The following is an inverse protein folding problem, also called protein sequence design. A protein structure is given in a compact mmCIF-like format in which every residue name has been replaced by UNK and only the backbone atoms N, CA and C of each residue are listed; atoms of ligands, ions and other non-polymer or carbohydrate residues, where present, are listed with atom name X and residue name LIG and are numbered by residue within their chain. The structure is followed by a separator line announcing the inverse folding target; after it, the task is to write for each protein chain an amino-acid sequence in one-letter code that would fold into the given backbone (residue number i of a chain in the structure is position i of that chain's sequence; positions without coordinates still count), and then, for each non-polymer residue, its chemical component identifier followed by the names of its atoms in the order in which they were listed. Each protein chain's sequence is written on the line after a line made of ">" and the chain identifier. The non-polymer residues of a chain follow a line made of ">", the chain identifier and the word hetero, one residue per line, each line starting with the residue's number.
data_IF_770816965932
#
_entry.id   IF_770816965932
#
_cell.length_a   1.000
_cell.length_b   1.000
_cell.length_c   1.000
_cell.angle_alpha   90.00
_cell.angle_beta   90.00
_cell.angle_gamma   90.00
#
_symmetry.space_group_name_H-M   'P 1'
#
loop_
_entity.id
_entity.type
_entity.pdbx_description
1 polymer ?
#
# COMPACT_ATOMS: atom_id res chain seq x y z
N UNK A 1 1.59 -8.87 16.28
CA UNK A 1 2.22 -9.51 17.61
C UNK A 1 3.76 -9.53 16.79
N UNK A 2 3.69 -10.31 15.74
CA UNK A 2 5.39 -10.94 15.18
C UNK A 2 6.04 -9.30 14.54
N UNK A 3 4.92 -8.67 14.02
CA UNK A 3 5.42 -7.47 12.83
C UNK A 3 6.15 -6.29 14.05
N UNK A 4 4.75 -6.30 15.33
CA UNK A 4 5.39 -5.13 16.37
C UNK A 4 6.56 -6.16 17.18
N UNK A 5 7.13 -7.31 17.12
CA UNK A 5 7.93 -7.19 17.38
C UNK A 5 9.38 -7.57 16.33
N UNK A 6 9.10 -6.63 15.60
CA UNK A 6 10.28 -6.98 14.74
C UNK A 6 10.76 -8.27 13.84
N UNK A 7 9.85 -9.56 14.20
CA UNK A 7 10.24 -10.93 13.81
C UNK A 7 9.10 -11.08 12.63
N UNK A 8 10.43 -12.14 11.80
CA UNK A 8 9.67 -12.79 10.30
C UNK A 8 7.85 -12.89 10.50
N UNK A 9 7.26 -13.32 9.98
CA UNK A 9 6.07 -14.03 10.32
C UNK A 9 6.67 -15.45 10.24
N UNK A 10 6.01 -16.13 11.29
CA UNK A 10 6.10 -17.43 10.80
C UNK A 10 5.90 -18.41 9.32
N UNK A 11 6.42 -19.49 8.86
CA UNK A 11 6.19 -20.36 7.53
C UNK A 11 4.75 -20.99 7.83
N UNK A 12 4.22 -21.44 6.64
CA UNK A 12 2.95 -21.43 6.51
C UNK A 12 2.77 -22.92 7.57
N UNK A 13 3.51 -23.50 7.40
CA UNK A 13 3.69 -25.08 8.50
C UNK A 13 3.53 -24.76 9.44
N UNK A 14 4.18 -23.84 10.29
CA UNK A 14 3.72 -23.74 11.79
C UNK A 14 2.41 -23.30 12.16
N UNK A 15 1.67 -23.13 11.21
CA UNK A 15 0.02 -22.44 11.88
C UNK A 15 -0.89 -23.21 11.66
N UNK A 16 -0.59 -24.65 12.53
CA UNK A 16 -1.89 -25.87 12.78
C UNK A 16 -2.96 -25.19 13.47
N UNK A 17 -4.33 -25.54 13.11
CA UNK A 17 -5.39 -25.35 13.12
C UNK A 17 -6.22 -24.49 13.42
N UNK A 18 -5.45 -22.95 13.42
CA UNK A 18 -6.08 -21.67 13.58
C UNK A 18 -6.65 -20.70 12.31
N UNK A 19 -8.11 -20.37 12.57
CA UNK A 19 -8.85 -19.75 11.42
C UNK A 19 -8.00 -18.22 11.08
N UNK A 20 -6.93 -17.92 10.35
CA UNK A 20 -5.96 -16.85 10.65
C UNK A 20 -6.66 -15.58 9.45
N UNK A 21 -7.32 -15.97 8.91
CA UNK A 21 -8.26 -14.74 7.59
C UNK A 21 -8.89 -13.80 8.65
N UNK A 22 -9.44 -14.37 10.14
CA UNK A 22 -10.24 -13.51 10.84
C UNK A 22 -9.52 -12.22 11.39
N UNK A 23 -7.95 -12.61 11.71
CA UNK A 23 -6.88 -11.87 12.83
C UNK A 23 -5.90 -11.29 12.08
N UNK A 24 -6.12 -11.03 10.71
CA UNK A 24 -5.09 -9.72 9.70
C UNK A 24 -3.93 -10.55 9.59
N UNK A 25 -3.38 -11.43 10.28
CA UNK A 25 -2.09 -12.04 10.20
C UNK A 25 -1.99 -12.88 8.87
N UNK A 26 -3.27 -13.82 8.27
CA UNK A 26 -2.85 -15.08 7.22
C UNK A 26 -2.95 -13.80 6.22
N UNK A 27 -4.17 -12.43 6.39
CA UNK A 27 -4.21 -12.10 5.11
C UNK A 27 -2.33 -11.00 4.97
N UNK A 28 -1.71 -10.41 5.31
CA UNK A 28 -0.55 -9.81 4.89
C UNK A 28 0.31 -10.78 4.83
N UNK A 29 0.38 -12.43 4.94
CA UNK A 29 1.51 -13.37 5.02
C UNK A 29 0.76 -13.53 3.23
N UNK A 30 -0.43 -13.80 2.92
CA UNK A 30 -0.87 -14.33 1.82
C UNK A 30 -0.73 -13.55 0.52
N UNK A 31 -0.78 -12.09 1.34
CA UNK A 31 -0.57 -10.69 -0.15
C UNK A 31 1.19 -10.80 -0.09
N UNK A 32 1.83 -10.35 0.89
CA UNK A 32 3.41 -10.70 0.45
C UNK A 32 3.64 -12.16 -0.19
N UNK A 33 3.05 -12.75 -0.34
CA UNK A 33 4.24 -13.92 -0.94
C UNK A 33 3.12 -14.18 -2.99
N UNK A 34 1.83 -13.37 -2.47
CA UNK A 34 1.35 -12.58 -4.23
C UNK A 34 2.10 -11.74 -4.56
N UNK A 35 2.35 -10.86 -3.56
CA UNK A 35 3.44 -9.45 -4.18
C UNK A 35 4.52 -9.94 -4.63
N UNK A 36 5.46 -11.19 -3.54
CA UNK A 36 6.62 -11.93 -4.33
C UNK A 36 6.36 -12.48 -5.72
N UNK A 37 5.58 -13.15 -5.55
CA UNK A 37 4.64 -14.11 -7.02
C UNK A 37 5.00 -13.04 -8.27
N UNK A 38 4.23 -12.27 -8.11
CA UNK A 38 3.68 -10.99 -9.18
C UNK A 38 4.97 -10.34 -9.88
N UNK A 39 5.83 -10.04 -8.85
CA UNK A 39 7.26 -9.29 -8.64
C UNK A 39 8.17 -10.42 -9.36
N UNK A 40 8.22 -11.94 -9.46
CA UNK A 40 9.21 -12.83 -10.11
C UNK A 40 9.73 -11.97 -11.57
N UNK A 41 8.68 -11.41 -12.55
CA UNK A 41 8.91 -11.20 -14.03
C UNK A 41 8.39 -9.93 -14.55
N UNK A 42 9.01 -8.99 -14.12
CA UNK A 42 9.32 -7.65 -14.02
C UNK A 42 9.68 -7.36 -15.49
N UNK A 43 8.70 -6.35 -16.10
CA UNK A 43 9.81 -5.53 -17.76
C UNK A 43 10.86 -5.20 -16.81
N UNK A 44 11.74 -4.93 -17.98
CA UNK A 44 13.04 -4.47 -17.36
C UNK A 44 13.01 -2.72 -17.96
N UNK A 45 11.55 -1.99 -18.47
CA UNK A 45 11.87 -0.63 -18.50
C UNK A 45 10.23 -0.21 -18.99
N UNK A 46 9.32 0.76 -18.40
CA UNK A 46 8.48 1.12 -19.17
C UNK A 46 8.13 1.96 -19.89
N UNK A 47 7.10 1.93 -21.09
CA UNK A 47 7.59 2.97 -22.16
C UNK A 47 7.30 4.43 -21.74
N UNK A 48 7.01 4.52 -20.69
CA UNK A 48 6.69 6.07 -20.04
C UNK A 48 7.31 6.43 -18.81
N UNK A 49 7.78 7.61 -18.48
CA UNK A 49 7.92 7.20 -16.99
C UNK A 49 7.04 7.60 -16.26
N UNK A 50 7.35 7.44 -14.80
CA UNK A 50 6.07 7.60 -14.31
C UNK A 50 6.53 7.49 -12.67
N UNK A 51 5.86 8.54 -11.91
CA UNK A 51 6.04 8.82 -10.20
C UNK A 51 5.05 8.60 -9.65
N UNK A 52 5.27 7.86 -8.76
CA UNK A 52 4.32 6.77 -8.21
C UNK A 52 4.43 6.98 -6.25
N UNK A 53 3.57 7.12 -5.65
CA UNK A 53 3.70 6.75 -4.27
C UNK A 53 2.46 5.72 -3.69
N UNK A 54 2.98 4.81 -2.99
CA UNK A 54 2.37 3.44 -2.26
C UNK A 54 2.17 3.96 -0.85
N UNK A 55 0.58 3.79 -0.05
CA UNK A 55 0.52 4.60 1.39
C UNK A 55 0.29 3.07 2.31
N UNK A 56 0.87 2.59 2.72
CA UNK A 56 0.72 1.57 4.05
C UNK A 56 0.49 2.15 5.11
N UNK A 57 0.46 0.98 6.18
CA UNK A 57 0.43 1.63 7.51
C UNK A 57 1.98 1.08 8.14
N UNK A 58 2.38 1.86 8.92
CA UNK A 58 4.17 2.00 9.65
C UNK A 58 4.27 0.94 9.72
N UNK A 59 3.36 -0.36 9.99
CA UNK A 59 4.11 -1.15 10.78
C UNK A 59 4.05 -2.91 9.51
N UNK A 60 3.48 -2.26 8.14
CA UNK A 60 3.68 -2.90 7.15
C UNK A 60 4.66 -2.84 6.33
N UNK A 61 5.54 -1.30 6.10
CA UNK A 61 6.01 -0.73 5.50
C UNK A 61 7.60 -1.72 5.11
N UNK A 62 8.19 -2.31 6.58
CA UNK A 62 9.46 -2.47 6.54
C UNK A 62 9.53 -4.21 6.00
N UNK A 63 8.05 -4.93 5.51
CA UNK A 63 8.21 -5.95 5.11
C UNK A 63 7.97 -6.18 3.36
N UNK A 64 7.27 -5.11 3.09
CA UNK A 64 6.90 -4.59 1.66
C UNK A 64 8.62 -4.18 0.95
N UNK A 65 9.47 -3.53 1.81
CA UNK A 65 10.72 -3.36 0.92
C UNK A 65 11.84 -4.22 0.09
N UNK A 66 11.55 -5.73 0.06
CA UNK A 66 12.26 -6.51 -0.82
C UNK A 66 10.88 -6.57 -2.13
N UNK A 67 9.68 -6.58 -2.23
CA UNK A 67 8.75 -6.01 -3.08
C UNK A 67 9.04 -4.88 -3.81
N UNK A 68 9.07 -3.72 -2.72
CA UNK A 68 9.75 -2.68 -3.69
C UNK A 68 10.41 -1.93 -4.19
N UNK A 69 11.87 -2.82 -3.39
CA UNK A 69 13.04 -2.64 -4.15
C UNK A 69 13.07 -3.50 -5.90
N UNK A 70 12.25 -4.16 -5.90
CA UNK A 70 11.84 -5.13 -7.05
C UNK A 70 11.80 -4.18 -8.29
N UNK A 71 10.38 -3.79 -7.55
CA UNK A 71 10.08 -2.64 -8.47
C UNK A 71 10.39 -1.10 -8.61
N UNK A 72 11.42 -0.84 -8.22
CA UNK A 72 12.18 -0.04 -8.49
C UNK A 72 13.23 -0.11 -9.01
N UNK A 73 13.43 -1.41 -9.87
CA UNK A 73 14.33 -1.80 -11.13
C UNK A 73 13.93 -1.96 -12.18
N UNK A 74 12.77 -1.15 -12.47
CA UNK A 74 11.88 -1.26 -13.58
C UNK A 74 12.47 0.44 -14.05
N UNK A 75 13.41 0.16 -15.47
CA UNK A 75 13.46 1.76 -15.82
C UNK A 75 12.49 2.63 -16.34
N UNK A 76 11.84 3.61 -15.71
CA UNK A 76 11.29 4.52 -15.94
C UNK A 76 9.78 4.73 -14.53
N UNK A 77 9.89 3.70 -13.63
CA UNK A 77 9.50 3.75 -11.97
C UNK A 77 9.86 4.66 -11.59
N UNK A 78 9.25 5.57 -10.77
CA UNK A 78 9.57 6.67 -9.50
C UNK A 78 8.56 5.62 -8.40
N UNK A 79 9.08 4.61 -7.76
CA UNK A 79 8.01 4.27 -6.88
C UNK A 79 8.28 4.86 -5.10
N UNK A 80 7.64 4.93 -4.65
CA UNK A 80 7.73 6.03 -3.28
C UNK A 80 6.67 5.31 -2.10
N UNK A 81 7.52 4.44 -1.25
CA UNK A 81 6.78 3.77 -0.16
C UNK A 81 6.76 4.54 1.11
N UNK A 82 5.37 4.99 1.21
CA UNK A 82 4.88 5.60 2.16
C UNK A 82 4.18 4.96 3.95
N UNK A 83 5.23 4.25 4.48
CA UNK A 83 4.48 3.79 5.49
C UNK A 83 4.18 4.81 6.88
N UNK A 84 3.16 5.22 6.76
CA UNK A 84 2.68 6.35 7.89
C UNK A 84 2.07 5.47 8.66
N UNK A 85 2.44 6.47 10.38
CA UNK A 85 1.37 5.90 11.13
C UNK A 85 0.59 6.64 11.37
N UNK A 86 -0.42 6.61 12.33
CA UNK A 86 -1.78 7.01 12.59
C UNK A 86 -1.59 8.24 13.70
N UNK A 87 -1.58 9.19 13.31
CA UNK A 87 -1.80 10.63 14.61
C UNK A 87 -3.43 10.32 14.77
N UNK A 88 -4.32 10.12 14.36
CA UNK A 88 -5.50 9.88 14.54
C UNK A 88 -5.63 8.82 15.48
N UNK A 89 -5.56 7.71 15.76
CA UNK A 89 -5.42 7.04 17.12
C UNK A 89 -4.08 7.13 17.74
N UNK A 90 -3.26 8.13 17.99
CA UNK A 90 -2.29 8.28 18.86
C UNK A 90 -1.32 7.32 18.07
N UNK A 91 -1.33 6.21 17.65
CA UNK A 91 -0.30 5.15 17.00
C UNK A 91 1.28 5.50 16.03
N UNK A 92 2.16 5.76 16.64
CA UNK A 92 3.37 5.36 15.87
C UNK A 92 3.49 3.92 14.58
N UNK A 93 3.05 2.89 15.27
CA UNK A 93 2.59 1.27 14.84
C UNK A 93 1.27 1.48 14.77
N UNK A 94 1.06 0.67 13.05
CA UNK A 94 -0.37 0.81 12.89
C UNK A 94 -0.27 0.08 11.58
N UNK A 95 -1.22 -1.17 11.78
CA UNK A 95 -1.74 -1.86 10.35
C UNK A 95 -2.20 -1.13 9.35
N UNK A 96 -1.97 -1.47 7.70
CA UNK A 96 -2.74 -0.89 6.84
C UNK A 96 -4.00 -0.10 7.00
N UNK A 97 -4.88 -1.43 7.70
CA UNK A 97 -6.27 -0.96 7.85
C UNK A 97 -7.06 0.00 8.77
N UNK A 98 -6.15 0.49 9.46
CA UNK A 98 -6.40 1.40 10.61
C UNK A 98 -6.07 2.44 10.16
N UNK A 99 -5.13 3.21 8.81
CA UNK A 99 -5.00 4.62 8.59
C UNK A 99 -6.78 5.09 8.07
N UNK A 100 -6.52 6.28 8.58
CA UNK A 100 -7.80 6.78 8.41
C UNK A 100 -7.76 8.07 7.36
N UNK A 101 -8.51 8.72 6.67
CA UNK A 101 -7.82 9.72 5.22
C UNK A 101 -7.30 11.01 5.87
N UNK A 102 -7.62 11.56 7.41
CA UNK A 102 -6.70 12.25 8.05
C UNK A 102 -5.32 12.06 8.37
N UNK A 103 -5.02 10.84 8.27
CA UNK A 103 -3.24 10.13 8.44
C UNK A 103 -2.84 10.38 7.67
N UNK A 104 -3.29 10.07 5.99
CA UNK A 104 -3.11 10.45 4.92
C UNK A 104 -2.77 11.57 4.62
N UNK A 105 -3.42 12.70 4.79
CA UNK A 105 -3.56 13.99 4.46
C UNK A 105 -2.28 14.46 5.38
N UNK A 106 -2.06 14.38 6.53
CA UNK A 106 -1.11 14.75 7.47
C UNK A 106 0.37 14.35 6.99
N UNK A 107 0.33 12.96 7.06
CA UNK A 107 1.30 12.04 6.48
C UNK A 107 2.03 12.37 4.72
N UNK A 108 1.42 12.78 4.33
CA UNK A 108 1.74 13.14 2.90
C UNK A 108 1.90 14.73 2.50
N UNK A 109 1.34 15.26 3.69
CA UNK A 109 1.62 16.67 2.89
C UNK A 109 3.22 17.19 3.20
N UNK A 110 3.03 18.25 2.00
CA UNK A 110 4.67 18.69 1.41
C UNK A 110 5.45 17.65 0.92
N UNK A 111 5.30 17.02 0.48
CA UNK A 111 5.45 15.29 -0.08
C UNK A 111 5.18 15.13 -1.57
N UNK A 112 6.89 14.75 -2.28
CA UNK A 112 6.38 14.06 -3.48
C UNK A 112 5.74 12.97 -3.80
N UNK A 113 4.51 13.36 -4.20
CA UNK A 113 3.34 12.16 -4.45
C UNK A 113 3.27 11.11 -5.65
N UNK A 114 3.95 12.25 -6.97
CA UNK A 114 3.55 11.53 -8.09
C UNK A 114 2.91 11.87 -8.91
N UNK A 115 2.34 11.37 -9.79
CA UNK A 115 1.03 11.53 -10.68
C UNK A 115 -0.36 10.20 -9.98
N UNK A 116 -0.29 9.74 -8.85
CA UNK A 116 -0.80 9.36 -8.34
C UNK A 116 -0.65 8.49 -7.04
N UNK A 117 -1.38 8.66 -5.67
CA UNK A 117 -1.45 7.88 -4.63
C UNK A 117 -2.27 6.34 -5.23
N UNK A 118 -1.32 5.22 -4.81
CA UNK A 118 -1.83 3.88 -4.72
C UNK A 118 -2.38 3.53 -3.04
N UNK A 119 -3.27 3.28 -2.94
CA UNK A 119 -4.38 2.90 -1.61
C UNK A 119 -4.49 1.65 -1.18
N UNK A 120 -4.19 0.91 -0.74
CA UNK A 120 -4.96 -0.45 -0.10
C UNK A 120 -6.43 -0.14 0.15
N UNK A 121 -7.56 -0.70 -0.52
CA UNK A 121 -9.00 -0.99 -0.29
C UNK A 121 -9.37 -1.19 1.10
N UNK A 122 -8.27 -1.94 1.79
CA UNK A 122 -8.40 -2.32 3.28
C UNK A 122 -8.40 -0.94 3.95
N UNK A 123 -8.22 0.14 3.98
CA UNK A 123 -7.83 1.58 4.70
C UNK A 123 -9.77 1.89 4.32
N UNK A 124 -10.21 1.57 3.20
CA UNK A 124 -11.90 1.78 2.95
C UNK A 124 -12.92 1.33 4.10
N UNK A 125 -13.98 1.94 4.45
CA UNK A 125 -14.84 1.14 4.95
C UNK A 125 -15.98 0.20 3.47
N UNK A 126 -16.03 -0.90 4.50
CA UNK A 126 -16.06 -2.44 3.51
C UNK A 126 -17.27 -1.80 1.98
N UNK A 127 -17.39 -1.74 1.23
CA UNK A 127 -18.71 -1.38 -0.21
C UNK A 127 -18.71 0.25 -0.42
N UNK A 128 -17.84 1.42 0.51
CA UNK A 128 -17.89 2.33 0.51
C UNK A 128 -16.43 3.03 0.33
N UNK A 129 -16.55 4.22 -0.91
CA UNK A 129 -15.76 5.19 -0.79
C UNK A 129 -15.27 6.00 0.17
N UNK A 130 -15.65 5.93 1.65
CA UNK A 130 -15.21 6.69 3.02
C UNK A 130 -14.14 5.19 4.16
N UNK A 131 -13.50 6.37 4.70
CA UNK A 131 -12.19 5.96 5.19
C UNK A 131 -12.85 6.32 7.09
N UNK A 132 -11.94 5.57 8.00
CA UNK A 132 -12.76 5.34 9.04
C UNK A 132 -12.92 6.71 10.06
N UNK A 133 -12.64 7.77 9.17
CA UNK A 133 -13.06 8.85 10.13
C UNK A 133 -13.76 9.93 9.04
N UNK A 134 -15.05 9.02 8.73
CA UNK A 134 -15.95 9.69 7.92
C UNK A 134 -15.40 11.01 6.34
N UNK A 135 -13.87 10.85 6.64
CA UNK A 135 -13.63 11.68 5.48
C UNK A 135 -13.82 10.66 4.14
N UNK A 136 -14.90 11.11 2.92
CA UNK A 136 -14.71 10.38 1.45
C UNK A 136 -13.67 10.21 0.56
N UNK A 137 -12.75 9.98 -0.05
CA UNK A 137 -12.01 9.33 -0.84
C UNK A 137 -11.58 10.75 -1.99
N UNK A 138 -12.79 11.26 -2.43
CA UNK A 138 -12.64 12.46 -2.87
C UNK A 138 -12.53 13.81 -2.27
N UNK A 139 -12.94 13.84 -0.80
CA UNK A 139 -12.14 15.03 -0.07
C UNK A 139 -10.84 15.17 0.17
N UNK A 140 -10.36 13.30 0.55
CA UNK A 140 -9.19 12.95 0.36
C UNK A 140 -8.40 13.14 -1.14
N UNK A 141 -8.43 13.29 -1.80
CA UNK A 141 -8.23 13.30 -3.01
C UNK A 141 -7.94 15.23 -3.60
N UNK A 142 -9.05 15.61 -3.24
CA UNK A 142 -9.04 17.32 -3.25
C UNK A 142 -8.17 17.98 -2.11
N UNK A 143 -8.02 17.57 -1.27
CA UNK A 143 -7.14 17.83 0.03
C UNK A 143 -5.10 17.48 -0.42
N UNK A 144 -5.34 16.54 -1.07
CA UNK A 144 -3.80 16.18 -1.38
C UNK A 144 -3.46 16.82 -2.76
N UNK A 145 -4.43 16.88 -3.09
CA UNK A 145 -4.28 17.76 -4.88
C UNK A 145 -3.71 16.45 -5.79
N UNK A 146 -3.99 15.61 -5.49
CA UNK A 146 -3.23 14.03 -6.02
C UNK A 146 -4.47 12.58 -6.24
N UNK A 147 -4.26 12.09 -7.43
CA UNK A 147 -5.42 11.08 -7.23
C UNK A 147 -5.22 9.90 -6.46
N UNK A 148 -6.27 9.32 -5.91
CA UNK A 148 -5.99 8.40 -4.71
C UNK A 148 -6.67 7.04 -5.64
N UNK A 149 -5.85 6.04 -6.40
CA UNK A 149 -6.18 4.78 -7.04
C UNK A 149 -6.07 3.54 -6.05
N UNK A 150 -7.25 2.99 -5.85
CA UNK A 150 -7.70 2.20 -4.59
C UNK A 150 -7.25 1.22 -5.33
N UNK A 151 -6.13 0.04 -4.82
CA UNK A 151 -6.21 -1.17 -4.96
C UNK A 151 -6.48 -2.55 -4.04
N UNK A 152 -6.90 -3.55 -4.86
CA UNK A 152 -7.78 -4.68 -4.01
C UNK A 152 -6.34 -5.66 -3.62
N UNK A 153 -5.39 -5.83 -4.16
CA UNK A 153 -4.72 -7.36 -3.89
C UNK A 153 -3.35 -6.84 -4.42
N UNK A 154 -2.83 -7.72 -4.64
CA UNK A 154 -1.01 -7.82 -4.92
C UNK A 154 -0.58 -7.75 -6.77
N UNK A 155 -1.83 -7.85 -7.76
CA UNK A 155 -1.95 -7.92 -8.85
C UNK A 155 -2.45 -7.06 -9.33
N UNK A 156 -3.02 -6.10 -8.20
CA UNK A 156 -3.49 -4.62 -8.87
C UNK A 156 -2.42 -3.62 -8.43
N UNK A 157 -1.80 -4.16 -7.42
CA UNK A 157 -0.88 -3.30 -7.25
C UNK A 157 0.50 -3.01 -8.10
N UNK A 158 0.46 -4.14 -8.44
CA UNK A 158 1.97 -4.72 -9.84
C UNK A 158 0.99 -4.33 -11.03
N UNK A 159 -0.21 -3.97 -11.09
CA UNK A 159 -0.69 -3.87 -12.77
C UNK A 159 -0.88 -2.17 -12.27
N UNK A 160 -1.40 -1.22 -11.43
CA UNK A 160 -1.01 0.27 -11.08
C UNK A 160 0.25 1.10 -10.96
N UNK A 161 1.69 -0.05 -10.98
CA UNK A 161 2.38 0.44 -11.11
C UNK A 161 3.40 -0.14 -12.58
N UNK A 162 2.37 -0.58 -13.23
CA UNK A 162 3.27 -0.90 -14.87
C UNK A 162 2.55 -0.45 -15.49
N UNK A 163 0.65 -0.22 -15.35
CA UNK A 163 0.00 0.17 -16.60
C UNK A 163 0.63 1.59 -16.57
N UNK A 164 0.70 1.55 -18.46
CA UNK A 164 0.65 3.05 -19.19
C UNK A 164 -0.62 4.16 -18.92
N UNK A 165 -0.02 5.12 -18.16
CA UNK A 165 -0.87 6.16 -18.01
C UNK A 165 -1.61 6.69 -19.44
N UNK A 166 -2.68 7.15 -20.04
CA UNK A 166 -3.00 7.56 -21.04
C UNK A 166 -2.22 8.46 -21.32
N UNK A 167 -1.94 9.09 -22.89
CA UNK A 167 -0.92 10.23 -23.43
C UNK A 167 -1.86 11.63 -22.65
N UNK A 168 -1.58 12.20 -21.82
CA UNK A 168 -2.04 13.92 -21.50
C UNK A 168 -1.41 14.25 -23.34
N UNK A 169 -2.66 14.21 -23.63
CA UNK A 169 -3.05 15.43 -25.25
C UNK A 169 -3.01 16.78 -24.74
#
# INVERSE_FOLDING_TARGET
>A
WYLMAGLPLPERFSYEDLPQQENGVGSIRAFLEELDQATRSLPSRRARAQSLSWVVGSLVGPSLTPVVQRLRQVDGLDLQLQALPSPYWGCDQVVTGLLTGQDLIDGLAGRPLGERVLIPSVMLRQGQPVFLDDLTLEQVQQRLQCPLEVVGGAADVVAACLRESPAAD
#
